data_IF_308509359561
#
_entry.id   IF_308509359561
#
_cell.length_a   1.000
_cell.length_b   1.000
_cell.length_c   1.000
_cell.angle_alpha   90.00
_cell.angle_beta   90.00
_cell.angle_gamma   90.00
#
_symmetry.space_group_name_H-M   'P 1'
#
loop_
_entity.id
_entity.type
_entity.pdbx_description
1 polymer ?
#
# COMPACT_ATOMS: atom_id res chain seq x y z
N UNK A 1 4.72 -17.63 -34.52
CA UNK A 1 5.00 -17.43 -33.22
C UNK A 1 3.94 -17.08 -32.01
N UNK A 2 2.84 -17.97 -31.88
CA UNK A 2 1.77 -17.94 -31.26
C UNK A 2 2.01 -18.97 -29.75
N UNK A 3 2.55 -19.57 -30.03
CA UNK A 3 2.83 -20.73 -28.47
C UNK A 3 3.76 -20.08 -27.32
N UNK A 4 4.69 -19.24 -27.54
CA UNK A 4 5.43 -18.87 -26.45
C UNK A 4 4.82 -17.83 -25.86
N UNK A 5 3.93 -17.16 -26.60
CA UNK A 5 2.86 -16.45 -25.48
C UNK A 5 1.95 -17.14 -24.67
N UNK A 6 1.54 -18.58 -24.86
CA UNK A 6 0.39 -18.63 -23.94
C UNK A 6 1.04 -19.56 -22.94
N UNK A 7 2.42 -19.94 -22.58
CA UNK A 7 3.68 -20.30 -21.98
C UNK A 7 3.65 -19.18 -20.78
N UNK A 8 4.01 -18.15 -21.51
CA UNK A 8 4.63 -16.75 -20.97
C UNK A 8 3.34 -16.19 -20.59
N UNK A 9 2.45 -15.78 -20.00
CA UNK A 9 1.72 -15.17 -19.65
C UNK A 9 1.69 -13.68 -20.04
N UNK A 10 0.65 -13.10 -20.31
CA UNK A 10 0.55 -11.56 -21.59
C UNK A 10 1.24 -10.64 -19.98
N UNK A 11 2.48 -10.00 -20.67
CA UNK A 11 2.86 -9.02 -19.86
C UNK A 11 1.62 -7.87 -19.10
N UNK A 12 1.96 -7.82 -17.86
CA UNK A 12 0.99 -7.24 -16.78
C UNK A 12 0.93 -5.81 -17.53
N UNK A 13 0.08 -4.86 -17.84
CA UNK A 13 -0.70 -3.75 -17.94
C UNK A 13 0.15 -2.83 -16.79
N UNK A 14 0.64 -1.79 -16.66
CA UNK A 14 0.89 -0.71 -15.76
C UNK A 14 -0.44 -0.28 -15.08
N UNK A 15 -1.71 -0.25 -15.40
CA UNK A 15 -3.13 -0.48 -14.26
C UNK A 15 -3.27 -2.12 -13.96
N UNK A 16 -3.30 -2.74 -14.30
CA UNK A 16 -2.93 -4.12 -13.51
C UNK A 16 -1.65 -4.62 -12.62
N UNK A 17 -0.84 -4.16 -12.55
CA UNK A 17 0.41 -3.71 -12.03
C UNK A 17 0.39 -2.90 -10.50
N UNK A 18 -0.17 -1.87 -10.79
CA UNK A 18 -1.08 -0.66 -9.69
C UNK A 18 -1.99 -1.40 -8.91
N UNK A 19 -3.05 -1.80 -9.81
CA UNK A 19 -4.31 -2.91 -8.60
C UNK A 19 -3.60 -3.96 -7.96
N UNK A 20 -2.50 -4.56 -8.29
CA UNK A 20 -1.93 -5.92 -7.88
C UNK A 20 -0.91 -5.33 -6.96
N UNK A 21 -0.40 -4.41 -6.57
CA UNK A 21 0.36 -3.64 -5.64
C UNK A 21 -0.44 -3.14 -4.75
N UNK A 22 -1.58 -2.60 -5.44
CA UNK A 22 -2.71 -1.89 -4.12
C UNK A 22 -3.21 -3.11 -3.36
N UNK A 23 -3.71 -4.21 -3.75
CA UNK A 23 -3.91 -4.94 -2.89
C UNK A 23 -3.58 -5.95 -2.26
N UNK A 24 -1.83 -5.91 -2.63
CA UNK A 24 -0.63 -6.44 -1.86
C UNK A 24 -0.76 -5.77 -0.23
N UNK A 25 -0.70 -4.43 -1.27
CA UNK A 25 -0.30 -3.51 0.22
C UNK A 25 -0.95 -3.74 1.24
N UNK A 26 -2.67 -3.63 0.69
CA UNK A 26 -4.06 -3.67 1.32
C UNK A 26 -3.80 -4.81 2.82
N UNK A 27 -3.54 -6.12 1.66
CA UNK A 27 -3.03 -7.63 2.24
C UNK A 27 -2.31 -7.03 3.53
N UNK A 28 -1.01 -6.74 3.28
CA UNK A 28 0.21 -6.17 4.29
C UNK A 28 -0.46 -5.23 6.09
N UNK A 29 -1.37 -4.60 5.18
CA UNK A 29 -1.84 -3.65 6.30
C UNK A 29 -2.92 -4.57 7.26
N UNK A 30 -3.37 -5.17 6.62
CA UNK A 30 -4.38 -5.72 7.26
C UNK A 30 -3.83 -7.05 8.40
N UNK A 31 -3.09 -7.54 7.49
CA UNK A 31 -1.33 -9.00 8.64
C UNK A 31 -1.51 -7.64 9.58
N UNK A 32 -0.45 -7.09 9.52
CA UNK A 32 0.20 -6.09 10.62
C UNK A 32 -0.98 -5.73 11.39
N UNK A 33 -2.13 -5.63 11.29
CA UNK A 33 -3.52 -5.15 12.39
C UNK A 33 -3.62 -6.76 13.04
N UNK A 34 -4.01 -7.61 12.32
CA UNK A 34 -4.13 -9.23 12.96
C UNK A 34 -3.02 -9.26 13.80
N UNK A 35 -1.80 -8.81 13.62
CA UNK A 35 -0.36 -9.44 14.44
C UNK A 35 -0.53 -8.53 15.67
N UNK A 36 -0.66 -7.17 15.31
CA UNK A 36 -0.93 -6.25 16.84
C UNK A 36 -1.92 -6.31 18.10
N UNK A 37 -3.08 -6.84 16.91
CA UNK A 37 -4.09 -7.98 18.08
C UNK A 37 -3.87 -8.80 18.91
N UNK A 38 -2.58 -9.55 18.60
CA UNK A 38 -2.61 -10.19 18.78
C UNK A 38 -1.35 -10.70 20.04
N UNK A 39 -0.51 -9.36 19.71
CA UNK A 39 0.62 -8.84 20.55
C UNK A 39 -0.02 -7.98 21.58
N UNK A 40 -1.07 -7.27 21.20
CA UNK A 40 -1.86 -6.51 22.21
C UNK A 40 -2.29 -7.56 23.32
N UNK A 41 -3.33 -8.05 23.28
CA UNK A 41 -3.67 -9.45 23.67
C UNK A 41 -2.60 -10.22 24.66
N UNK A 42 -1.25 -10.34 23.72
CA UNK A 42 -0.44 -10.68 25.13
C UNK A 42 -0.23 -10.40 26.13
N UNK A 43 0.29 -8.28 25.56
CA UNK A 43 0.36 -7.37 26.28
C UNK A 43 -0.41 -7.48 27.77
N UNK A 44 -1.66 -7.63 27.91
CA UNK A 44 -2.53 -7.46 28.59
C UNK A 44 -2.43 -8.83 29.38
N UNK A 45 -1.99 -10.03 29.06
CA UNK A 45 -1.31 -11.58 29.97
C UNK A 45 -0.47 -10.91 30.59
N UNK A 46 0.84 -10.35 30.17
CA UNK A 46 1.71 -10.29 30.77
C UNK A 46 1.88 -9.06 31.85
N UNK A 47 0.73 -8.20 31.71
CA UNK A 47 0.13 -7.25 32.39
C UNK A 47 -0.22 -7.88 34.20
N UNK A 48 -0.81 -8.99 33.64
CA UNK A 48 -1.50 -9.38 34.77
C UNK A 48 -0.57 -10.73 35.55
N UNK A 49 0.07 -11.63 34.58
CA UNK A 49 1.15 -12.63 35.22
C UNK A 49 2.08 -11.54 36.31
N UNK A 50 2.55 -10.00 35.65
CA UNK A 50 3.56 -9.57 36.12
C UNK A 50 2.96 -9.17 37.98
N UNK A 51 1.42 -8.91 37.94
CA UNK A 51 0.88 -8.39 38.90
C UNK A 51 0.56 -9.64 39.71
N UNK A 52 0.18 -10.54 39.23
CA UNK A 52 0.35 -11.70 40.22
C UNK A 52 1.53 -11.94 40.89
N UNK A 53 2.69 -12.11 40.06
CA UNK A 53 4.34 -12.73 40.44
C UNK A 53 4.91 -11.25 41.55
N UNK A 54 4.27 -9.89 41.64
CA UNK A 54 4.35 -8.95 42.46
C UNK A 54 3.88 -9.24 43.64
N UNK A 55 2.64 -10.07 43.69
CA UNK A 55 1.63 -10.19 45.09
C UNK A 55 2.92 -11.60 45.70
N UNK A 56 3.19 -12.54 44.86
CA UNK A 56 4.34 -13.02 45.48
C UNK A 56 5.28 -13.01 46.15
N UNK A 57 5.76 -11.92 46.21
CA UNK A 57 7.31 -11.25 46.74
C UNK A 57 8.51 -11.82 45.64
N UNK A 58 8.56 -12.32 44.51
CA UNK A 58 9.51 -12.73 44.08
C UNK A 58 10.21 -11.20 42.85
N UNK A 59 11.07 -10.34 43.10
CA UNK A 59 11.74 -9.48 42.63
C UNK A 59 11.88 -9.74 41.31
N UNK A 60 12.91 -10.44 41.49
CA UNK A 60 13.63 -10.99 39.99
C UNK A 60 12.97 -11.37 38.86
N UNK A 61 11.57 -12.34 39.18
CA UNK A 61 10.73 -12.66 38.12
C UNK A 61 9.87 -11.94 37.65
N UNK A 62 9.84 -10.66 38.23
CA UNK A 62 9.42 -9.17 38.06
C UNK A 62 10.19 -8.76 37.11
N UNK A 63 11.30 -8.33 37.29
CA UNK A 63 12.16 -7.81 36.29
C UNK A 63 12.09 -8.81 35.40
N UNK A 64 12.66 -10.11 35.34
CA UNK A 64 12.58 -10.59 33.97
C UNK A 64 11.20 -10.40 33.10
N UNK A 65 9.67 -10.72 33.52
CA UNK A 65 8.86 -10.45 32.97
C UNK A 65 8.48 -9.01 32.48
N UNK A 66 8.50 -7.81 32.79
CA UNK A 66 9.00 -6.57 32.95
C UNK A 66 9.38 -6.21 31.52
N UNK A 67 10.70 -6.94 31.44
CA UNK A 67 11.88 -6.75 30.27
C UNK A 67 11.27 -7.55 28.85
N UNK A 68 10.22 -8.94 29.23
CA UNK A 68 9.59 -9.10 28.36
C UNK A 68 8.37 -8.36 27.53
N UNK A 69 7.67 -7.14 28.67
CA UNK A 69 6.57 -6.42 28.44
C UNK A 69 7.03 -5.53 27.61
N UNK A 70 8.31 -4.93 28.24
CA UNK A 70 9.04 -3.56 27.36
C UNK A 70 9.12 -4.25 25.79
N UNK A 71 9.38 -5.51 25.50
CA UNK A 71 9.91 -5.94 24.18
C UNK A 71 8.31 -6.32 23.82
N UNK A 72 7.71 -6.63 24.20
CA UNK A 72 6.15 -6.50 23.40
C UNK A 72 5.75 -4.95 23.13
N UNK A 73 5.63 -4.32 24.12
CA UNK A 73 5.66 -2.78 23.67
C UNK A 73 6.55 -2.27 22.36
N UNK A 74 7.82 -2.54 22.40
CA UNK A 74 8.76 -2.26 21.39
C UNK A 74 8.08 -2.86 20.14
N UNK A 75 7.70 -4.10 19.78
CA UNK A 75 7.19 -4.65 18.39
C UNK A 75 5.75 -4.00 18.62
N UNK A 76 5.16 -4.23 19.47
CA UNK A 76 3.53 -2.92 18.91
C UNK A 76 4.00 -1.82 17.87
N UNK A 77 4.66 -0.95 18.56
CA UNK A 77 5.14 -0.06 18.21
C UNK A 77 5.89 0.27 17.08
N UNK A 78 6.41 -0.76 16.55
CA UNK A 78 7.36 -1.07 15.40
C UNK A 78 6.36 -1.68 14.41
N UNK A 79 5.47 -2.26 14.31
CA UNK A 79 4.16 -2.21 13.92
C UNK A 79 3.33 -1.60 13.34
N UNK A 80 3.04 -0.27 14.00
CA UNK A 80 2.07 0.93 13.90
C UNK A 80 3.42 1.59 13.40
N UNK A 81 4.37 1.62 12.75
CA UNK A 81 5.35 2.62 12.49
C UNK A 81 5.17 1.84 10.90
N UNK A 82 5.53 0.39 10.76
CA UNK A 82 5.23 -0.23 10.00
C UNK A 82 3.75 0.19 8.80
N UNK A 83 2.80 0.20 9.93
CA UNK A 83 1.21 0.23 9.42
C UNK A 83 1.76 1.53 8.82
N UNK A 84 1.77 2.77 9.24
CA UNK A 84 2.15 4.23 8.37
C UNK A 84 2.76 4.18 7.12
N UNK A 85 4.02 3.27 6.96
CA UNK A 85 4.57 3.59 6.40
C UNK A 85 3.88 3.09 4.80
N UNK A 86 3.32 1.69 5.03
CA UNK A 86 2.37 1.45 4.10
C UNK A 86 1.44 2.08 3.64
N UNK A 87 0.65 2.52 4.61
CA UNK A 87 -0.06 3.81 4.20
C UNK A 87 -0.05 5.03 3.41
N UNK A 88 0.83 5.13 3.72
CA UNK A 88 2.15 6.02 2.37
C UNK A 88 1.76 5.80 1.29
N UNK A 89 2.53 4.10 1.04
CA UNK A 89 2.66 3.91 0.13
C UNK A 89 1.37 3.71 -1.07
N UNK A 90 0.34 2.93 -0.21
CA UNK A 90 -1.05 3.33 -0.44
C UNK A 90 -1.21 4.04 -1.14
N UNK A 91 -1.00 5.44 -0.89
CA UNK A 91 -0.99 6.78 -1.25
C UNK A 91 -0.71 7.39 -2.40
N UNK A 92 0.74 7.27 -2.31
CA UNK A 92 1.66 7.08 -3.58
C UNK A 92 0.70 6.12 -4.70
N UNK A 93 0.43 4.91 -4.29
CA UNK A 93 -0.26 4.04 -5.73
C UNK A 93 -1.28 4.56 -6.32
N UNK A 94 -2.09 5.19 -5.28
CA UNK A 94 -3.68 6.04 -5.41
C UNK A 94 -3.22 6.84 -6.64
N UNK A 95 -2.43 7.69 -6.30
CA UNK A 95 -2.22 9.07 -6.52
C UNK A 95 -1.22 9.08 -7.91
N UNK A 96 -0.76 7.55 -8.18
CA UNK A 96 -0.15 7.08 -9.51
C UNK A 96 -0.59 6.93 -10.67
N UNK A 97 -2.21 5.75 -9.66
CA UNK A 97 -3.05 5.63 -10.86
C UNK A 97 -4.06 6.78 -10.97
N UNK A 98 -4.17 7.90 -10.41
CA UNK A 98 -4.95 9.11 -11.08
C UNK A 98 -3.78 9.90 -11.67
N UNK A 99 -2.52 10.08 -11.95
CA UNK A 99 -1.53 10.56 -12.70
C UNK A 99 -1.83 9.26 -14.04
N UNK A 100 -1.77 8.15 -14.06
CA UNK A 100 -1.84 7.23 -15.46
C UNK A 100 -3.66 7.92 -16.05
N UNK A 101 -3.98 7.92 -15.42
CA UNK A 101 -6.02 8.35 -15.55
C UNK A 101 -5.86 9.66 -16.73
N UNK A 102 -5.40 10.57 -15.67
CA UNK A 102 -4.78 12.10 -16.56
C UNK A 102 -4.09 11.61 -17.81
N UNK A 103 -3.23 11.63 -17.53
CA UNK A 103 -2.19 10.77 -18.49
C UNK A 103 -3.03 10.61 -20.19
N UNK A 104 -3.68 9.71 -20.15
CA UNK A 104 -4.57 9.00 -20.76
C UNK A 104 -5.41 9.98 -21.09
N UNK A 105 -6.20 10.95 -20.86
CA UNK A 105 -7.49 12.16 -20.91
C UNK A 105 -6.27 12.77 -21.38
N UNK A 106 -5.47 13.66 -20.85
CA UNK A 106 -3.82 14.30 -21.77
C UNK A 106 -4.12 13.89 -23.12
N UNK A 107 -3.93 12.94 -23.48
CA UNK A 107 -3.18 12.23 -24.76
C UNK A 107 -4.49 12.23 -25.63
N UNK A 108 -5.84 11.56 -25.37
CA UNK A 108 -6.81 12.04 -26.12
C UNK A 108 -7.22 13.00 -26.34
N UNK A 109 -7.39 13.98 -25.32
CA UNK A 109 -7.34 15.35 -25.47
C UNK A 109 -6.68 16.11 -26.75
N UNK A 110 -5.10 15.96 -26.82
CA UNK A 110 -4.29 16.15 -27.78
C UNK A 110 -4.45 15.14 -28.83
N UNK A 111 -4.72 13.76 -29.34
CA UNK A 111 -5.31 13.72 -30.74
C UNK A 111 -6.65 14.33 -31.15
N UNK A 112 -7.59 14.87 -30.33
CA UNK A 112 -8.36 15.68 -30.91
C UNK A 112 -7.91 16.90 -31.17
N UNK A 113 -7.43 17.72 -30.65
CA UNK A 113 -6.81 18.97 -30.74
C UNK A 113 -5.83 18.86 -32.22
N UNK A 114 -5.07 17.72 -32.57
CA UNK A 114 -4.36 17.31 -33.42
C UNK A 114 -5.09 17.13 -34.68
N UNK A 115 -6.57 16.40 -34.41
CA UNK A 115 -7.62 16.53 -35.52
C UNK A 115 -8.46 17.72 -35.92
N UNK A 116 -8.96 18.42 -34.99
CA UNK A 116 -9.38 19.95 -35.19
C UNK A 116 -8.41 20.80 -35.66
N UNK A 117 -7.23 20.52 -35.67
CA UNK A 117 -5.79 21.39 -35.69
C UNK A 117 -5.91 21.55 -37.70
N UNK A 118 -5.75 20.10 -38.01
CA UNK A 118 -5.78 19.42 -39.08
C UNK A 118 -6.60 20.20 -40.20
N UNK A 119 -8.27 19.74 -40.04
CA UNK A 119 -9.37 20.46 -39.87
C UNK A 119 -9.79 21.68 -40.18
N UNK A 120 -9.10 22.76 -39.67
CA UNK A 120 -8.95 23.76 -39.34
C UNK A 120 -7.82 24.43 -40.92
N UNK A 121 -6.86 23.68 -41.00
CA UNK A 121 -6.38 24.08 -41.57
C UNK A 121 -6.62 23.87 -42.94
N UNK A 122 -7.46 22.91 -43.62
CA UNK A 122 -7.74 22.55 -44.52
C UNK A 122 -8.85 23.39 -45.19
N UNK A 123 -10.03 23.52 -43.87
CA UNK A 123 -11.22 25.24 -44.38
C UNK A 123 -10.04 26.58 -44.66
N UNK A 124 -9.68 27.27 -44.09
CA UNK A 124 -8.57 28.00 -44.47
C UNK A 124 -7.79 27.79 -45.90
N UNK A 125 -7.21 26.83 -46.29
CA UNK A 125 -6.48 26.15 -47.35
C UNK A 125 -7.45 26.39 -48.70
N UNK A 126 -8.59 26.30 -48.52
CA UNK A 126 -9.69 25.81 -49.48
C UNK A 126 -10.68 27.29 -49.62
N UNK A 127 -10.55 28.20 -48.48
CA UNK A 127 -11.44 29.66 -48.60
C UNK A 127 -10.32 30.47 -48.87
N UNK A 128 -9.43 30.61 -49.28
CA UNK A 128 -8.01 31.86 -49.88
C UNK A 128 -8.12 31.08 -51.40
N UNK A 129 -8.43 30.56 -52.49
CA UNK A 129 -8.82 30.63 -53.69
C UNK A 129 -10.35 31.24 -53.79
#
# INVERSE_FOLDING_TARGET
MGWLTWLVGKPMTPKELLRRNQRLVNKAIRNIEREKYNLEKQEQKQIVEIKKVAQKNQPDVVRALANDLVRTRNHIKKLMKMKANLQGVSLQLTTLEAQQSITQAVHHATLVLRGLNRHVTYTFRTLQL
#
